data_IF_322986034504
#
_entry.id   IF_322986034504
#
_cell.length_a   1.000
_cell.length_b   1.000
_cell.length_c   1.000
_cell.angle_alpha   90.00
_cell.angle_beta   90.00
_cell.angle_gamma   90.00
#
_symmetry.space_group_name_H-M   'P 1'
#
loop_
_entity.id
_entity.type
_entity.pdbx_description
1 polymer ?
#
# COMPACT_ATOMS: atom_id res chain seq x y z
N UNK A 1 16.25 21.02 4.77
CA UNK A 1 15.76 20.18 3.74
C UNK A 1 14.00 19.53 3.96
N UNK A 2 13.13 20.32 4.16
CA UNK A 2 12.28 20.56 2.72
C UNK A 2 11.61 19.59 2.33
N UNK A 3 10.67 19.06 2.67
CA UNK A 3 9.57 19.01 2.12
C UNK A 3 8.83 18.15 0.69
N UNK A 4 10.41 17.50 0.52
CA UNK A 4 10.29 16.55 -0.88
C UNK A 4 9.22 15.16 -0.72
N UNK A 5 8.48 14.56 0.33
CA UNK A 5 8.11 13.81 0.13
C UNK A 5 6.57 13.66 0.33
N UNK A 6 6.05 12.76 -0.91
CA UNK A 6 4.53 12.83 -1.43
C UNK A 6 4.15 11.55 -0.55
N UNK A 7 2.80 11.99 0.04
CA UNK A 7 1.69 11.27 1.30
C UNK A 7 0.84 11.08 0.20
N UNK A 8 0.45 9.90 -0.73
CA UNK A 8 -0.69 9.57 -0.75
C UNK A 8 -1.92 9.08 -0.18
N UNK A 9 -2.92 9.26 -0.27
CA UNK A 9 -4.23 8.52 0.74
C UNK A 9 -5.02 7.89 -0.60
N UNK A 10 -5.02 6.49 -0.37
CA UNK A 10 -5.65 5.40 -1.09
C UNK A 10 -7.63 5.59 -0.61
N UNK A 11 -8.24 6.19 -1.05
CA UNK A 11 -9.70 6.37 0.10
C UNK A 11 -10.40 5.79 -1.46
N UNK A 12 -11.72 4.68 -1.27
CA UNK A 12 -12.23 4.43 -1.86
C UNK A 12 -13.62 4.50 -1.54
N UNK A 13 -15.14 4.32 -2.11
CA UNK A 13 -16.19 4.36 -1.85
C UNK A 13 -16.85 3.20 -1.52
N UNK A 14 -17.95 2.85 -0.20
CA UNK A 14 -17.85 1.43 0.29
C UNK A 14 -19.22 1.63 -0.74
N UNK A 15 -19.01 0.29 -1.69
CA UNK A 15 -20.61 -0.26 -2.46
C UNK A 15 -21.80 -0.52 -1.63
N UNK A 16 -22.94 -0.44 -1.62
CA UNK A 16 -23.90 0.06 -0.84
C UNK A 16 -24.50 -1.85 -1.32
N UNK A 17 -23.73 -2.70 -1.76
CA UNK A 17 -23.84 -3.72 -1.99
C UNK A 17 -22.81 -4.93 -1.72
N UNK A 18 -21.55 -4.76 -1.86
CA UNK A 18 -20.41 -5.65 -1.75
C UNK A 18 -19.48 -5.59 -0.42
N UNK A 19 -19.48 -6.71 0.05
CA UNK A 19 -18.54 -6.87 1.29
C UNK A 19 -17.29 -5.80 1.40
N UNK A 20 -16.69 -5.16 2.65
CA UNK A 20 -16.10 -4.58 2.84
C UNK A 20 -14.12 -5.01 1.87
N UNK A 21 -14.46 -6.30 2.29
CA UNK A 21 -13.30 -7.73 1.48
C UNK A 21 -13.36 -7.02 -0.15
N UNK A 22 -14.03 -6.57 -0.84
CA UNK A 22 -14.05 -6.63 -2.32
C UNK A 22 -13.90 -5.21 -2.78
N UNK A 23 -14.30 -3.87 -1.85
CA UNK A 23 -13.60 -2.43 -1.87
C UNK A 23 -12.26 -2.64 -1.09
N UNK A 24 -11.69 -3.36 -0.81
CA UNK A 24 -10.03 -3.25 -0.72
C UNK A 24 -9.04 -3.22 -1.85
N UNK A 25 -9.82 -4.64 -2.69
CA UNK A 25 -9.13 -5.17 -4.10
C UNK A 25 -8.59 -3.82 -4.65
N UNK A 26 -9.82 -2.92 -5.07
CA UNK A 26 -9.22 -1.98 -6.39
C UNK A 26 -8.51 -1.07 -5.82
N UNK A 27 -8.57 -0.33 -4.92
CA UNK A 27 -7.96 0.36 -3.64
C UNK A 27 -6.33 -0.11 -3.31
N UNK A 28 -6.17 -2.05 -3.66
CA UNK A 28 -5.16 -2.35 -3.35
C UNK A 28 -4.09 -2.78 -4.71
N UNK A 29 -5.51 -2.97 -5.60
CA UNK A 29 -4.73 -2.74 -6.69
C UNK A 29 -4.06 -1.14 -7.37
N UNK A 30 -5.03 -0.67 -7.13
CA UNK A 30 -4.18 0.87 -7.76
C UNK A 30 -2.79 1.32 -6.95
N UNK A 31 -2.62 0.68 -5.70
CA UNK A 31 -1.67 1.02 -4.58
C UNK A 31 -0.57 0.34 -4.89
N UNK A 32 -0.84 -0.54 -5.23
CA UNK A 32 0.83 -1.45 -5.75
C UNK A 32 0.98 -1.36 -7.29
N UNK A 33 -0.04 -0.56 -8.26
CA UNK A 33 0.52 0.02 -9.58
C UNK A 33 1.47 1.11 -9.30
N UNK A 34 0.76 1.87 -8.11
CA UNK A 34 1.30 3.25 -7.35
C UNK A 34 2.98 2.80 -7.27
N UNK A 35 3.47 1.68 -6.65
CA UNK A 35 4.65 1.02 -5.72
C UNK A 35 5.60 0.81 -6.84
N UNK A 36 4.69 -0.31 -7.75
CA UNK A 36 5.92 -0.63 -8.61
C UNK A 36 6.12 0.51 -9.62
N UNK A 37 5.29 1.81 -10.45
CA UNK A 37 6.38 2.62 -11.06
C UNK A 37 6.96 3.63 -10.14
N UNK A 38 6.96 3.73 -8.43
CA UNK A 38 7.57 4.80 -8.01
C UNK A 38 9.06 3.90 -8.06
N UNK A 39 8.89 2.91 -8.07
CA UNK A 39 10.11 1.88 -8.31
C UNK A 39 11.24 1.83 -9.58
N UNK A 40 10.26 1.79 -10.77
CA UNK A 40 10.73 2.37 -12.16
C UNK A 40 11.08 3.75 -11.94
N UNK A 41 10.66 4.66 -11.36
CA UNK A 41 11.20 6.07 -11.38
C UNK A 41 12.37 6.40 -11.09
N UNK A 42 12.36 5.24 -10.21
CA UNK A 42 13.82 5.25 -9.17
C UNK A 42 13.80 6.17 -7.41
N UNK A 43 12.48 5.80 -7.31
CA UNK A 43 11.97 6.52 -5.93
C UNK A 43 12.09 5.55 -5.21
N UNK A 44 11.73 5.60 -3.55
CA UNK A 44 11.35 4.40 -2.73
C UNK A 44 10.01 5.04 -2.23
N UNK A 45 9.52 3.61 -2.12
CA UNK A 45 7.95 4.04 -1.33
C UNK A 45 8.07 3.23 0.03
N UNK A 46 6.92 3.20 0.83
CA UNK A 46 6.09 2.47 2.21
C UNK A 46 5.02 2.30 1.93
N UNK A 47 4.32 1.11 1.77
CA UNK A 47 2.79 1.04 2.13
C UNK A 47 2.45 1.12 3.57
N UNK A 48 1.84 1.72 4.14
CA UNK A 48 1.21 2.05 5.77
C UNK A 48 -0.91 1.60 5.63
N UNK A 49 -0.73 0.65 6.67
CA UNK A 49 -2.10 0.29 6.56
C UNK A 49 -1.93 0.33 8.63
N UNK A 50 -1.31 0.77 8.98
CA UNK A 50 -1.49 0.89 10.37
C UNK A 50 -1.38 2.38 10.70
N UNK A 51 -2.82 2.58 10.76
CA UNK A 51 -3.31 4.09 11.01
C UNK A 51 -4.77 4.12 11.75
N UNK A 52 -4.97 5.38 12.35
CA UNK A 52 -6.28 5.59 12.77
C UNK A 52 -7.08 6.16 11.43
N UNK A 53 -8.23 5.36 11.33
CA UNK A 53 -9.08 6.29 9.93
C UNK A 53 -9.70 7.59 10.17
N UNK A 54 -9.94 7.41 11.39
CA UNK A 54 -10.60 8.90 11.80
C UNK A 54 -9.58 9.41 11.73
N UNK A 55 -8.43 9.74 12.77
CA UNK A 55 -7.61 10.82 12.62
C UNK A 55 -7.06 11.20 10.62
N UNK A 56 -6.79 10.00 9.88
CA UNK A 56 -6.94 10.12 8.68
C UNK A 56 -7.86 10.71 7.84
N UNK A 57 -8.87 10.78 8.25
CA UNK A 57 -10.35 11.39 7.75
C UNK A 57 -10.58 12.84 8.25
N UNK A 58 -9.71 13.14 9.30
CA UNK A 58 -10.40 14.68 9.75
C UNK A 58 -9.38 15.46 8.98
N UNK A 59 -7.77 14.96 9.22
CA UNK A 59 -6.77 15.35 8.73
C UNK A 59 -6.51 15.84 7.42
N UNK A 60 -7.16 14.89 6.64
CA UNK A 60 -7.60 15.30 4.68
C UNK A 60 -8.63 15.09 4.32
N UNK A 61 -9.98 15.58 5.50
CA UNK A 61 -11.28 16.30 4.89
C UNK A 61 -11.77 15.44 4.29
N UNK A 62 -11.63 13.89 4.39
CA UNK A 62 -11.98 12.37 3.26
C UNK A 62 -13.79 12.34 4.10
N UNK A 63 -14.23 12.67 2.94
CA UNK A 63 -16.25 12.22 3.12
C UNK A 63 -16.22 11.33 4.14
N UNK A 64 -17.48 11.22 4.46
CA UNK A 64 -17.62 9.85 5.18
C UNK A 64 -18.39 9.07 4.65
N UNK A 65 -18.36 8.92 3.33
CA UNK A 65 -18.98 8.10 1.95
C UNK A 65 -17.72 7.48 1.45
N UNK A 66 -16.30 7.89 1.68
CA UNK A 66 -15.13 7.06 1.18
C UNK A 66 -13.97 6.55 2.45
N UNK A 67 -13.23 5.43 2.47
CA UNK A 67 -12.92 4.71 3.28
C UNK A 67 -11.76 5.19 3.14
N UNK A 68 -10.41 5.23 4.07
CA UNK A 68 -8.98 5.57 3.72
C UNK A 68 -8.37 3.83 3.99
N UNK A 69 -8.06 3.19 2.63
CA UNK A 69 -7.46 1.91 2.87
C UNK A 69 -6.61 1.96 2.77
N UNK A 70 -5.26 2.76 1.95
CA UNK A 70 -4.01 2.76 2.10
C UNK A 70 -3.07 3.82 2.41
N UNK A 71 -1.94 4.08 3.46
CA UNK A 71 -1.42 5.69 2.92
C UNK A 71 0.15 4.87 2.33
N UNK A 72 0.31 5.68 0.66
CA UNK A 72 1.56 5.18 0.20
C UNK A 72 2.52 6.46 0.23
N UNK A 73 3.82 6.17 0.97
CA UNK A 73 4.68 6.95 1.59
C UNK A 73 5.55 7.26 0.33
N UNK A 74 6.14 8.04 -0.77
CA UNK A 74 6.86 8.03 -1.80
C UNK A 74 8.04 9.47 -1.46
N UNK A 75 9.11 9.21 -1.78
CA UNK A 75 10.49 9.99 -1.64
C UNK A 75 11.38 9.54 -2.21
N UNK A 76 13.06 9.83 -2.04
CA UNK A 76 13.87 9.70 -2.32
C UNK A 76 14.52 9.35 -0.83
N UNK A 77 15.19 7.61 -0.64
CA UNK A 77 15.42 7.29 0.30
C UNK A 77 16.73 7.67 0.72
N UNK A 78 17.13 7.82 2.41
CA UNK A 78 18.15 8.57 2.67
C UNK A 78 19.49 7.30 3.19
N UNK A 79 18.56 6.52 3.09
CA UNK A 79 19.48 4.87 3.16
C UNK A 79 19.74 4.10 1.95
N UNK A 80 20.51 3.44 2.16
CA UNK A 80 20.87 1.93 0.65
C UNK A 80 19.70 1.25 0.91
N UNK A 81 19.19 1.29 -0.51
CA UNK A 81 17.99 0.43 -1.30
C UNK A 81 18.55 -1.38 -0.57
N UNK A 82 17.67 -1.82 0.46
CA UNK A 82 17.62 -3.37 0.39
C UNK A 82 18.07 -4.03 -1.26
N UNK A 83 18.64 -5.27 -0.60
CA UNK A 83 19.55 -6.31 -1.59
C UNK A 83 18.23 -6.50 -2.28
N UNK A 84 18.36 -6.93 -4.08
CA UNK A 84 16.93 -7.48 -4.75
C UNK A 84 17.52 -8.84 -4.41
N UNK A 85 18.11 -9.52 -4.31
CA UNK A 85 18.16 -10.80 -3.70
C UNK A 85 17.91 -11.38 -2.31
N UNK A 86 17.43 -10.60 -1.35
CA UNK A 86 16.96 -10.46 -0.06
C UNK A 86 16.00 -11.76 0.45
N UNK A 87 15.32 -11.92 -0.60
CA UNK A 87 13.90 -12.88 -0.49
C UNK A 87 14.40 -14.28 0.21
N UNK A 88 15.62 -14.72 -0.01
CA UNK A 88 16.16 -15.68 0.39
C UNK A 88 15.81 -15.85 2.17
N UNK A 89 16.08 -14.73 2.68
CA UNK A 89 16.02 -15.17 3.87
C UNK A 89 14.76 -13.78 4.42
N UNK A 90 13.86 -13.26 3.61
CA UNK A 90 13.03 -12.12 3.88
C UNK A 90 11.64 -12.53 3.66
N UNK A 91 11.96 -13.57 3.32
CA UNK A 91 10.07 -14.36 2.94
C UNK A 91 10.11 -15.60 3.13
N UNK A 92 9.03 -16.15 3.39
CA UNK A 92 8.51 -17.93 3.83
C UNK A 92 9.00 -18.55 2.18
N UNK A 93 9.81 -19.81 2.17
CA UNK A 93 9.86 -20.57 0.96
C UNK A 93 8.19 -20.51 0.32
N UNK A 94 8.44 -20.77 -1.51
CA UNK A 94 7.73 -21.06 -1.85
C UNK A 94 6.44 -21.68 -1.19
N UNK A 95 7.35 -23.04 -1.38
CA UNK A 95 6.43 -23.95 -0.78
C UNK A 95 5.46 -24.75 0.15
N UNK A 96 6.05 -23.07 1.04
CA UNK A 96 4.93 -22.96 2.52
C UNK A 96 3.65 -22.62 1.98
N UNK A 97 4.01 -21.86 1.04
CA UNK A 97 2.28 -21.10 0.65
C UNK A 97 1.94 -21.31 -0.53
N UNK A 98 1.95 -22.41 -1.20
CA UNK A 98 1.54 -23.03 -2.31
C UNK A 98 1.09 -24.31 -2.47
N UNK A 99 0.17 -25.01 -2.75
CA UNK A 99 -1.01 -26.30 -2.74
C UNK A 99 -1.20 -26.21 -4.47
N UNK A 100 -0.87 -27.68 -4.36
CA UNK A 100 -1.34 -28.05 -6.05
C UNK A 100 -2.23 -29.06 -5.73
N UNK A 101 -3.72 -29.04 -6.51
CA UNK A 101 -4.76 -29.47 -6.27
C UNK A 101 -5.51 -30.34 -5.62
N UNK A 102 -4.56 -29.75 -3.89
CA UNK A 102 -5.27 -30.10 -2.83
C UNK A 102 -4.42 -29.44 -1.54
N UNK A 103 -5.03 -28.93 -0.85
CA UNK A 103 -4.71 -28.90 0.86
C UNK A 103 -4.01 -29.27 1.16
#
# INVERSE_FOLDING_TARGET
MSEKNIKLVIAEKPSVAQSIAKVSVDATIVADHIVLEAEDLGLSSCWLTYFDPEIIRNEFNIPSNLEPIAIIAVGYADTEKASPDRHSKDRKALESLVCYETF
#
